data_IF_849269406766
#
_entry.id   IF_849269406766
#
_cell.length_a   1.000
_cell.length_b   1.000
_cell.length_c   1.000
_cell.angle_alpha   90.00
_cell.angle_beta   90.00
_cell.angle_gamma   90.00
#
_symmetry.space_group_name_H-M   'P 1'
#
loop_
_entity.id
_entity.type
_entity.pdbx_description
1 polymer ?
#
# COMPACT_ATOMS: atom_id res chain seq x y z
N UNK A 1 8.09 -10.77 -1.91
CA UNK A 1 8.67 -12.07 -2.79
C UNK A 1 8.63 -12.82 -3.59
N UNK A 2 9.08 -13.43 -4.51
CA UNK A 2 8.41 -14.49 -5.76
C UNK A 2 9.16 -15.54 -5.88
N UNK A 3 8.31 -16.21 -6.23
CA UNK A 3 9.46 -17.64 -6.93
C UNK A 3 8.86 -17.98 -8.22
N UNK A 4 9.79 -18.76 -8.81
CA UNK A 4 9.69 -18.95 -10.21
C UNK A 4 9.19 -20.90 -9.75
N UNK A 5 8.48 -21.02 -11.20
CA UNK A 5 8.44 -22.52 -11.56
C UNK A 5 9.69 -22.81 -12.76
N UNK A 6 9.32 -24.18 -12.54
CA UNK A 6 10.51 -25.15 -13.78
C UNK A 6 10.39 -24.56 -14.95
N UNK A 7 9.45 -23.76 -15.48
CA UNK A 7 9.51 -23.18 -16.81
C UNK A 7 9.26 -21.54 -16.71
N UNK A 8 10.04 -21.34 -15.77
CA UNK A 8 10.62 -19.73 -15.34
C UNK A 8 9.52 -18.63 -15.20
N UNK A 9 8.03 -19.01 -14.55
CA UNK A 9 6.94 -18.64 -14.61
C UNK A 9 6.77 -17.22 -13.18
N UNK A 10 6.71 -16.29 -12.89
CA UNK A 10 7.02 -15.54 -11.50
C UNK A 10 5.29 -15.86 -11.14
N UNK A 11 5.62 -16.31 -9.82
CA UNK A 11 4.39 -16.16 -8.90
C UNK A 11 4.91 -15.69 -7.43
N UNK A 12 4.14 -14.38 -7.47
CA UNK A 12 3.97 -13.88 -5.71
C UNK A 12 3.14 -14.94 -5.03
N UNK A 13 3.75 -14.44 -3.55
CA UNK A 13 3.48 -15.07 -2.53
C UNK A 13 1.82 -13.91 -2.40
N UNK A 14 1.16 -14.50 -1.88
CA UNK A 14 -0.24 -13.69 -1.54
C UNK A 14 0.19 -12.59 -0.58
N UNK A 15 0.30 -11.60 -1.76
CA UNK A 15 0.58 -10.23 -0.52
C UNK A 15 -0.39 -9.31 -0.48
N UNK A 16 -0.81 -9.16 0.60
CA UNK A 16 -1.91 -8.58 0.71
C UNK A 16 -1.47 -7.09 1.73
N UNK A 17 -2.17 -6.08 0.58
CA UNK A 17 -2.14 -4.42 1.23
C UNK A 17 -2.91 -4.04 2.45
N UNK A 18 -2.27 -3.42 3.67
CA UNK A 18 -3.30 -3.03 4.64
C UNK A 18 -2.67 -1.15 4.74
N UNK A 19 -3.69 -0.92 5.23
CA UNK A 19 -3.57 0.41 5.85
C UNK A 19 -4.38 0.32 7.44
N UNK A 20 -3.58 0.42 8.36
CA UNK A 20 -4.27 -0.35 10.03
C UNK A 20 -4.75 -1.95 9.76
N UNK A 21 -6.20 -1.49 9.70
CA UNK A 21 -6.89 -2.91 10.12
C UNK A 21 -7.49 -3.19 8.45
N UNK A 22 -7.18 -2.50 7.82
CA UNK A 22 -8.01 -2.29 6.54
C UNK A 22 -7.48 -2.92 5.23
N UNK A 23 -7.70 -3.97 4.89
CA UNK A 23 -7.28 -5.02 3.48
C UNK A 23 -7.65 -3.81 2.08
N UNK A 24 -6.31 -3.43 1.15
CA UNK A 24 -7.03 -2.34 0.64
C UNK A 24 -6.80 -3.27 -0.56
N UNK A 25 -6.04 -4.36 -0.75
CA UNK A 25 -5.76 -4.99 -2.35
C UNK A 25 -5.59 -7.11 -1.08
N UNK A 26 -5.55 -7.83 -2.64
CA UNK A 26 -4.80 -9.46 -2.77
C UNK A 26 -4.77 -9.58 -3.71
N UNK A 27 -3.19 -10.22 -4.23
CA UNK A 27 -2.94 -11.04 -4.77
C UNK A 27 -3.17 -12.91 -4.40
N UNK A 28 -3.48 -13.50 -5.20
CA UNK A 28 -3.67 -14.61 -4.88
C UNK A 28 -2.63 -15.69 -5.25
N UNK A 29 -1.84 -16.39 -4.64
CA UNK A 29 -1.14 -17.34 -4.64
C UNK A 29 -1.10 -18.10 -6.28
N UNK A 30 0.10 -18.51 -6.89
CA UNK A 30 -0.37 -18.68 -8.19
C UNK A 30 -1.02 -18.45 -9.58
N UNK A 31 -0.94 -16.61 -9.16
CA UNK A 31 -1.31 -15.61 -10.52
C UNK A 31 0.16 -15.24 -10.85
N UNK A 32 0.17 -15.57 -12.85
CA UNK A 32 1.70 -14.90 -13.15
C UNK A 32 0.66 -13.38 -13.21
N UNK A 33 1.96 -12.69 -12.57
CA UNK A 33 2.42 -11.39 -12.72
C UNK A 33 2.67 -10.80 -14.00
N UNK A 34 1.98 -10.64 -15.01
CA UNK A 34 2.11 -9.56 -16.23
C UNK A 34 3.32 -8.79 -15.46
N UNK A 35 4.72 -8.65 -16.46
CA UNK A 35 5.65 -8.27 -15.79
C UNK A 35 5.44 -6.07 -15.94
N UNK A 36 4.50 -5.93 -16.14
CA UNK A 36 3.94 -4.57 -16.43
C UNK A 36 2.54 -4.17 -15.63
N UNK A 37 2.28 -5.48 -15.25
CA UNK A 37 0.69 -4.86 -14.00
C UNK A 37 1.24 -4.23 -13.05
N UNK A 38 0.14 -2.99 -13.01
CA UNK A 38 0.42 -2.29 -11.80
C UNK A 38 -0.36 -2.60 -10.79
N UNK A 39 0.00 -2.69 -9.65
CA UNK A 39 -1.32 -2.93 -8.45
C UNK A 39 -2.04 -1.67 -8.45
N UNK A 40 -2.65 -1.35 -7.37
CA UNK A 40 -3.20 0.52 -7.19
C UNK A 40 -4.09 0.02 -6.32
N UNK A 41 -3.73 0.87 -4.76
CA UNK A 41 -3.98 0.96 -4.13
C UNK A 41 -4.65 2.08 -3.32
N UNK A 42 -5.82 2.19 -3.64
CA UNK A 42 -6.36 3.96 -2.87
C UNK A 42 -6.19 3.78 -1.53
N UNK A 43 -5.51 5.16 -1.34
CA UNK A 43 -5.16 5.96 -0.11
C UNK A 43 -6.14 7.14 -0.02
N UNK A 44 -6.70 7.03 1.19
CA UNK A 44 -7.51 8.16 1.92
C UNK A 44 -7.36 8.81 2.77
N UNK A 45 -6.63 10.17 3.03
CA UNK A 45 -6.76 10.46 4.55
C UNK A 45 -7.29 11.96 4.70
N UNK A 46 -7.64 11.40 6.23
CA UNK A 46 -8.51 12.72 6.73
C UNK A 46 -7.78 13.85 7.60
N UNK A 47 -7.73 15.22 7.12
CA UNK A 47 -6.82 16.14 7.99
C UNK A 47 -7.59 17.24 8.73
N UNK A 48 -6.83 17.98 9.36
CA UNK A 48 -7.85 19.04 10.26
C UNK A 48 -7.81 20.02 8.86
N UNK A 49 -8.71 21.23 8.95
CA UNK A 49 -8.73 22.23 8.02
C UNK A 49 -7.22 23.22 7.41
N UNK A 50 -6.41 23.05 8.44
CA UNK A 50 -5.38 23.32 8.34
C UNK A 50 -4.39 22.51 8.73
N UNK A 51 -4.08 21.77 8.04
CA UNK A 51 -2.98 20.81 8.16
C UNK A 51 -1.44 21.31 8.25
N UNK A 52 -0.80 21.63 9.51
CA UNK A 52 -0.03 22.38 9.91
C UNK A 52 1.48 21.75 8.83
N UNK A 53 1.37 20.72 9.11
CA UNK A 53 2.29 19.68 7.77
C UNK A 53 1.76 18.36 7.48
N UNK A 54 2.33 18.34 5.96
CA UNK A 54 1.66 16.59 5.46
C UNK A 54 3.70 16.48 5.37
N UNK A 55 3.35 14.90 6.09
CA UNK A 55 4.89 14.81 5.90
C UNK A 55 4.81 13.58 5.72
N UNK A 56 6.01 11.83 6.17
CA UNK A 56 5.62 11.12 5.74
C UNK A 56 4.58 10.02 5.97
N UNK A 57 4.65 9.65 4.58
CA UNK A 57 3.35 8.37 4.70
C UNK A 57 4.18 7.11 5.12
N UNK A 58 3.19 5.87 5.80
CA UNK A 58 3.83 4.70 5.70
C UNK A 58 2.85 3.71 5.50
N UNK A 59 3.23 2.38 4.54
CA UNK A 59 2.27 1.32 4.37
C UNK A 59 3.36 0.56 4.40
N UNK A 60 2.06 -0.63 5.08
CA UNK A 60 2.98 -2.17 5.83
C UNK A 60 2.95 -2.77 4.56
N UNK A 61 3.50 -3.97 3.92
CA UNK A 61 3.39 -4.42 3.06
C UNK A 61 2.87 -6.39 3.74
N UNK A 62 2.24 -6.74 3.83
CA UNK A 62 2.12 -8.57 4.27
C UNK A 62 2.39 -9.43 3.43
N UNK A 63 2.61 -11.20 4.15
CA UNK A 63 2.53 -11.54 3.09
C UNK A 63 1.73 -12.89 3.86
N UNK A 64 0.91 -13.23 3.52
CA UNK A 64 0.39 -14.76 3.72
C UNK A 64 0.76 -16.48 3.11
N UNK A 65 1.43 -16.86 4.37
CA UNK A 65 1.80 -18.49 3.88
C UNK A 65 1.06 -19.56 4.35
N UNK A 66 -0.32 -19.07 4.69
CA UNK A 66 -1.23 -19.99 4.48
C UNK A 66 -1.60 -20.74 2.93
N UNK A 67 -2.03 -22.06 2.91
CA UNK A 67 -2.64 -22.45 1.84
C UNK A 67 -4.33 -22.13 1.53
N UNK A 68 -4.85 -21.38 2.49
CA UNK A 68 -6.32 -20.95 2.18
C UNK A 68 -6.34 -19.42 1.84
N UNK A 69 -7.55 -18.56 1.90
CA UNK A 69 -8.16 -17.80 1.48
C UNK A 69 -8.20 -16.83 2.55
N UNK A 70 -7.01 -15.78 3.45
CA UNK A 70 -7.27 -15.19 4.86
C UNK A 70 -8.33 -14.49 4.68
N UNK A 71 -9.52 -14.74 5.69
CA UNK A 71 -10.60 -13.76 5.65
C UNK A 71 -10.03 -12.25 6.78
N UNK A 72 -9.47 -12.50 7.58
CA UNK A 72 -8.78 -11.28 8.21
C UNK A 72 -7.59 -11.48 8.29
N UNK A 73 -6.66 -10.67 8.68
CA UNK A 73 -4.86 -10.36 9.17
C UNK A 73 -4.96 -9.81 10.89
N UNK A 74 -6.07 -9.53 11.13
CA UNK A 74 -5.60 -9.37 12.66
C UNK A 74 -6.66 -10.12 13.37
N UNK A 75 -6.66 -10.04 14.31
CA UNK A 75 -7.07 -10.74 15.72
C UNK A 75 -7.96 -9.51 16.17
N UNK A 76 -8.81 -9.57 16.94
CA UNK A 76 -9.72 -8.38 18.05
C UNK A 76 -9.20 -7.45 18.87
N UNK A 77 -7.73 -7.87 19.32
CA UNK A 77 -6.60 -7.30 19.61
C UNK A 77 -5.67 -6.53 18.91
N UNK A 78 -5.98 -6.60 18.03
CA UNK A 78 -4.88 -5.79 16.79
C UNK A 78 -3.43 -6.75 15.91
N UNK A 79 -3.32 -7.98 16.67
CA UNK A 79 -2.27 -9.18 16.80
C UNK A 79 -2.68 -9.86 15.45
N UNK A 80 -1.28 -9.63 14.82
CA UNK A 80 -1.16 -10.22 13.35
C UNK A 80 -1.48 -12.25 13.88
N UNK A 81 -2.63 -12.19 12.35
CA UNK A 81 -2.35 -13.95 12.77
C UNK A 81 -1.44 -14.56 12.34
N UNK A 82 -1.57 -15.62 13.04
CA UNK A 82 -0.51 -17.11 12.39
C UNK A 82 -0.59 -16.83 10.74
N UNK A 83 0.48 -17.25 10.25
CA UNK A 83 0.91 -16.95 9.00
C UNK A 83 0.75 -15.70 8.09
N UNK A 84 0.42 -15.01 9.00
CA UNK A 84 0.54 -13.12 8.48
C UNK A 84 1.77 -12.93 8.81
N UNK A 85 3.12 -12.50 7.73
CA UNK A 85 3.65 -11.75 8.17
C UNK A 85 4.00 -10.17 7.52
N UNK A 86 5.06 -9.90 8.17
CA UNK A 86 5.48 -8.56 7.79
C UNK A 86 6.55 -8.32 6.57
N UNK A 87 6.55 -7.80 5.14
CA UNK A 87 7.74 -7.98 4.44
C UNK A 87 8.43 -6.92 4.58
N UNK A 88 7.67 -5.71 3.98
CA UNK A 88 8.64 -4.50 3.79
C UNK A 88 7.32 -3.30 4.07
N UNK A 89 7.96 -2.37 4.64
CA UNK A 89 7.58 -0.68 4.70
C UNK A 89 7.75 -0.03 3.39
N UNK A 90 6.31 0.23 2.92
CA UNK A 90 6.36 1.52 2.04
C UNK A 90 6.71 2.84 2.54
N UNK A 91 7.58 3.65 2.22
CA UNK A 91 7.73 5.67 2.80
C UNK A 91 7.63 5.85 1.50
N UNK A 92 6.89 7.00 2.13
CA UNK A 92 6.91 8.03 0.87
C UNK A 92 6.43 9.57 1.34
N UNK A 93 6.91 10.60 0.82
CA UNK A 93 6.59 12.07 1.74
C UNK A 93 4.98 12.77 1.24
N UNK A 94 3.98 13.09 1.53
CA UNK A 94 3.09 14.09 1.23
C UNK A 94 3.27 15.33 1.12
N UNK A 95 4.35 15.93 1.32
CA UNK A 95 4.37 17.42 1.19
C UNK A 95 4.52 17.69 -0.43
N UNK A 96 4.81 16.56 -1.20
CA UNK A 96 4.76 17.36 -2.80
C UNK A 96 2.77 17.06 -3.16
N UNK A 97 1.96 16.52 -2.17
CA UNK A 97 1.01 16.26 -2.57
C UNK A 97 0.07 17.69 -1.79
N UNK A 98 0.34 18.53 -1.52
CA UNK A 98 -0.65 19.38 -0.64
C UNK A 98 -1.05 19.99 -1.73
N UNK A 99 -0.55 20.39 -2.64
CA UNK A 99 -1.58 20.92 -3.68
C UNK A 99 -3.11 20.43 -3.78
N UNK A 100 -2.96 19.34 -3.76
CA UNK A 100 -4.17 18.35 -3.91
C UNK A 100 -5.10 18.13 -2.75
N UNK A 101 -4.69 18.65 -2.25
CA UNK A 101 -5.88 18.55 -0.73
C UNK A 101 -7.41 19.12 -0.82
N UNK A 102 -8.48 18.80 -0.58
CA UNK A 102 -9.60 19.05 -1.03
C UNK A 102 -10.31 19.42 0.36
N UNK A 103 -10.92 20.65 0.76
CA UNK A 103 -11.80 20.85 1.52
C UNK A 103 -13.03 20.05 1.31
N UNK A 104 -13.30 19.60 2.85
CA UNK A 104 -14.81 19.14 2.87
C UNK A 104 -15.13 19.34 3.95
N UNK A 105 -16.58 19.21 3.70
CA UNK A 105 -17.42 19.23 5.56
C UNK A 105 -17.62 18.03 5.66
N UNK A 106 -17.58 17.15 6.56
CA UNK A 106 -17.81 16.12 7.66
C UNK A 106 -19.20 15.92 7.97
N UNK A 107 -19.66 15.02 8.12
CA UNK A 107 -21.01 14.49 8.80
C UNK A 107 -21.12 15.45 9.71
N UNK A 108 -20.48 15.55 11.01
CA UNK A 108 -20.42 16.35 11.93
C UNK A 108 -20.32 17.71 11.72
N UNK A 109 -20.32 18.34 10.79
CA UNK A 109 -20.61 19.80 9.95
C UNK A 109 -19.06 20.81 10.19
N UNK A 110 -18.12 19.29 10.87
CA UNK A 110 -16.73 20.61 10.59
C UNK A 110 -15.85 20.39 9.32
N UNK A 111 -15.28 21.56 9.24
CA UNK A 111 -14.16 21.49 8.07
C UNK A 111 -12.97 20.25 8.30
N UNK A 112 -13.02 19.47 7.23
CA UNK A 112 -11.79 18.74 6.74
C UNK A 112 -11.01 19.22 5.80
N UNK A 113 -9.67 18.52 5.59
CA UNK A 113 -9.27 18.63 4.72
C UNK A 113 -8.81 16.70 4.38
N UNK A 114 -8.91 16.33 2.98
CA UNK A 114 -9.00 14.97 2.10
C UNK A 114 -7.75 15.04 1.11
N UNK A 115 -7.14 14.56 1.29
CA UNK A 115 -6.09 13.96 0.56
C UNK A 115 -6.43 12.06 0.02
N UNK A 116 -6.54 12.20 -1.30
CA UNK A 116 -6.34 11.03 -1.72
C UNK A 116 -5.20 10.97 -3.00
N UNK A 117 -4.85 9.54 -3.10
CA UNK A 117 -3.75 8.98 -3.83
C UNK A 117 -3.78 7.84 -3.82
N UNK A 118 -3.22 7.27 -4.90
CA UNK A 118 -2.90 5.47 -5.39
C UNK A 118 -1.28 5.08 -4.97
N UNK A 119 -1.55 3.74 -4.10
CA UNK A 119 0.20 3.70 -3.85
C UNK A 119 0.15 2.70 -5.13
N UNK A 120 0.96 2.71 -6.11
CA UNK A 120 1.01 2.06 -7.56
C UNK A 120 2.63 1.19 -7.24
N UNK A 121 2.39 -0.03 -7.60
CA UNK A 121 3.34 -0.94 -7.22
C UNK A 121 3.06 -2.27 -8.29
N UNK A 122 4.67 -1.85 -8.78
CA UNK A 122 4.82 -2.90 -9.77
C UNK A 122 5.83 -3.90 -9.37
N UNK A 123 5.58 -5.53 -9.94
CA UNK A 123 6.55 -6.05 -9.58
C UNK A 123 7.57 -6.82 -10.62
N UNK A 124 8.92 -5.85 -10.94
CA UNK A 124 9.61 -5.16 -12.34
C UNK A 124 10.94 -6.83 -11.78
N UNK A 125 10.66 -7.73 -12.66
CA UNK A 125 11.94 -8.88 -12.51
C UNK A 125 12.12 -9.32 -11.20
N UNK A 126 13.59 -8.63 -10.39
CA UNK A 126 13.84 -8.80 -8.79
C UNK A 126 13.33 -8.10 -8.33
N UNK A 127 12.86 -6.92 -8.50
CA UNK A 127 13.15 -5.87 -7.81
C UNK A 127 11.22 -5.27 -7.44
N UNK A 128 10.28 -5.07 -6.42
CA UNK A 128 9.53 -4.36 -5.93
C UNK A 128 9.41 -2.84 -6.25
N UNK A 129 8.70 -2.10 -6.98
CA UNK A 129 9.04 -0.59 -7.12
C UNK A 129 7.36 -0.25 -6.53
N UNK A 130 7.71 0.70 -6.24
CA UNK A 130 6.31 1.71 -5.59
C UNK A 130 6.78 3.41 -5.88
N UNK A 131 5.31 3.79 -6.46
CA UNK A 131 5.51 5.30 -6.06
C UNK A 131 4.13 5.81 -5.87
N UNK A 132 3.55 6.58 -5.25
CA UNK A 132 2.53 7.69 -4.78
C UNK A 132 2.11 7.99 -6.64
N UNK A 133 0.66 8.01 -6.84
CA UNK A 133 -0.05 8.51 -8.20
C UNK A 133 -0.92 9.44 -7.74
N UNK A 134 -1.35 10.60 -8.45
CA UNK A 134 -2.42 11.34 -7.63
C UNK A 134 -2.56 12.32 -9.21
N UNK A 135 -3.57 12.96 -9.04
CA UNK A 135 -4.26 14.15 -9.85
C UNK A 135 -4.09 15.10 -9.77
N UNK A 136 -3.53 15.98 -10.30
CA UNK A 136 -3.18 17.47 -10.20
C UNK A 136 -3.26 18.79 -11.27
N UNK A 137 -4.75 19.26 -11.12
CA UNK A 137 -4.69 19.65 -12.37
C UNK A 137 -5.35 19.29 -13.48
N UNK A 138 -5.73 18.19 -13.04
CA UNK A 138 -6.04 17.11 -14.41
C UNK A 138 -4.88 16.66 -15.20
N UNK A 139 -3.85 16.30 -14.50
CA UNK A 139 -2.36 15.66 -14.81
C UNK A 139 -1.83 14.41 -13.70
N UNK A 140 -2.36 13.52 -14.02
CA UNK A 140 -1.61 12.32 -13.08
C UNK A 140 0.10 12.76 -13.00
N UNK A 141 0.16 13.01 -11.99
CA UNK A 141 1.64 13.24 -11.08
C UNK A 141 1.63 12.10 -10.57
N UNK A 142 3.23 11.71 -10.57
CA UNK A 142 3.83 10.00 -9.75
C UNK A 142 5.14 10.80 -8.64
N UNK A 143 5.36 10.57 -7.70
CA UNK A 143 6.39 10.52 -6.24
C UNK A 143 7.36 9.78 -6.09
N UNK A 144 8.18 9.70 -5.08
CA UNK A 144 8.93 8.38 -4.92
C UNK A 144 8.35 7.53 -3.63
N UNK A 145 8.28 6.80 -3.36
CA UNK A 145 8.94 5.95 -2.22
C UNK A 145 9.93 5.47 -1.89
N UNK A 146 10.67 5.63 -0.69
CA UNK A 146 11.55 4.48 -0.16
C UNK A 146 10.78 2.96 0.25
N UNK A 147 10.94 2.13 -0.31
CA UNK A 147 11.03 0.21 0.24
C UNK A 147 12.41 0.15 1.47
N UNK A 148 11.58 -0.26 2.62
CA UNK A 148 12.56 -0.73 3.66
C UNK A 148 11.92 -1.47 4.07
N UNK A 149 13.20 -3.13 3.64
CA UNK A 149 12.89 -4.20 3.96
C UNK A 149 12.86 -4.54 5.75
N UNK A 150 11.88 -5.39 6.30
CA UNK A 150 11.86 -5.62 7.71
C UNK A 150 12.86 -6.86 7.68
N UNK A 151 13.43 -6.63 8.70
CA UNK A 151 14.94 -7.41 9.14
C UNK A 151 14.08 -8.04 10.48
N UNK A 152 13.57 -9.29 10.32
CA UNK A 152 13.40 -10.17 11.25
C UNK A 152 14.66 -10.31 11.92
N UNK A 153 15.39 -9.26 13.21
CA UNK A 153 16.05 -9.86 14.13
C UNK A 153 15.94 -11.55 14.49
N UNK A 154 16.05 -12.61 14.05
CA UNK A 154 16.19 -14.19 14.93
C UNK A 154 16.93 -13.96 15.69
#
# INVERSE_FOLDING_TARGET
MAWLDSEGTRYLYPLEVYNGNAKLSFSKQGIAIDEDAIVRVPISLDFPPSPSELGEFKLDLYHYSGDDEPVWMRDKKGGLLPQFHKAVHVYTDLKDLHGTLRSRIARDGILQCQLNFDICMRFGGVELVAYPEWEEEGTIQTGSCTLRPIIDEA
#
